data_IF_253882086760
#
_entry.id   IF_253882086760
#
_cell.length_a   1.000
_cell.length_b   1.000
_cell.length_c   1.000
_cell.angle_alpha   90.00
_cell.angle_beta   90.00
_cell.angle_gamma   90.00
#
_symmetry.space_group_name_H-M   'P 1'
#
loop_
_entity.id
_entity.type
_entity.pdbx_description
1 polymer ?
#
# COMPACT_ATOMS: atom_id res chain seq x y z
N UNK A 1 1.49 5.70 -4.37
CA UNK A 1 2.12 5.52 -5.66
C UNK A 1 1.03 5.08 -6.61
N UNK A 2 0.62 3.47 -6.42
CA UNK A 2 -0.32 2.66 -7.02
C UNK A 2 -1.52 4.07 -7.83
N UNK A 3 -2.02 4.46 -7.13
CA UNK A 3 -3.21 5.56 -7.91
C UNK A 3 -2.50 6.28 -8.89
N UNK A 4 -1.75 6.94 -8.17
CA UNK A 4 -0.92 8.37 -9.17
C UNK A 4 -0.68 7.24 -10.45
N UNK A 5 0.12 6.01 -10.35
CA UNK A 5 0.49 5.28 -11.41
C UNK A 5 -0.80 4.95 -12.75
N UNK A 6 -1.70 4.54 -11.98
CA UNK A 6 -2.83 4.09 -12.43
C UNK A 6 -3.54 5.67 -13.34
N UNK A 7 -3.28 6.87 -12.93
CA UNK A 7 -3.61 7.79 -13.70
C UNK A 7 -2.95 8.06 -14.70
N UNK A 8 -1.54 8.48 -14.31
CA UNK A 8 -0.45 8.44 -15.71
C UNK A 8 -0.29 7.77 -16.02
N UNK A 9 -0.24 6.63 -15.83
CA UNK A 9 0.30 5.47 -16.56
C UNK A 9 -0.40 4.88 -17.45
N UNK A 10 -2.26 4.57 -17.25
CA UNK A 10 -3.26 4.01 -17.47
C UNK A 10 -4.08 4.66 -18.19
N UNK A 11 -4.96 5.54 -17.17
CA UNK A 11 -6.26 6.26 -17.57
C UNK A 11 -6.21 7.46 -18.48
N UNK A 12 -4.63 8.14 -17.80
CA UNK A 12 -4.35 9.61 -19.04
C UNK A 12 -2.92 9.88 -19.54
N UNK A 13 -3.00 8.61 -20.00
CA UNK A 13 -1.28 8.20 -20.61
C UNK A 13 -1.22 10.04 -21.60
N UNK A 14 -0.02 10.49 -21.70
CA UNK A 14 0.57 11.74 -22.27
C UNK A 14 0.32 11.35 -23.84
N UNK A 15 0.63 10.04 -24.34
CA UNK A 15 0.91 9.57 -25.60
C UNK A 15 -0.63 9.57 -26.39
N UNK A 16 -1.76 9.46 -25.24
CA UNK A 16 -3.39 9.16 -25.73
C UNK A 16 -3.89 8.48 -26.13
N UNK A 17 -2.45 7.33 -25.29
CA UNK A 17 -3.23 5.73 -26.03
C UNK A 17 -3.92 5.08 -25.43
N UNK A 18 -4.34 4.26 -25.40
CA UNK A 18 -5.65 3.20 -24.72
C UNK A 18 -4.78 2.70 -23.69
N UNK A 19 -5.46 2.46 -22.58
CA UNK A 19 -5.14 1.93 -21.42
C UNK A 19 -4.49 0.34 -21.59
N UNK A 20 -3.75 -0.54 -20.91
CA UNK A 20 -3.72 -2.16 -21.31
C UNK A 20 -4.67 -2.17 -20.17
N UNK A 21 -5.37 -3.13 -20.73
CA UNK A 21 -6.64 -4.01 -19.95
C UNK A 21 -6.21 -6.05 -20.01
N UNK A 22 -7.02 -6.43 -19.10
CA UNK A 22 -6.90 -8.18 -19.05
C UNK A 22 -7.71 -8.30 -20.13
N UNK A 23 -8.13 -9.56 -20.41
CA UNK A 23 -9.28 -10.47 -21.18
C UNK A 23 -10.35 -10.22 -20.61
N UNK A 24 -10.96 -9.55 -19.21
CA UNK A 24 -11.92 -9.08 -18.65
C UNK A 24 -12.29 -7.60 -18.59
N UNK A 25 -11.29 -6.93 -19.42
CA UNK A 25 -11.30 -5.57 -19.34
C UNK A 25 -10.59 -4.73 -18.50
N UNK A 26 -9.98 -5.34 -17.45
CA UNK A 26 -9.94 -4.93 -16.20
C UNK A 26 -8.26 -4.55 -15.93
N UNK A 27 -8.17 -3.10 -16.04
CA UNK A 27 -6.60 -2.39 -15.47
C UNK A 27 -5.71 -3.34 -14.54
N UNK A 28 -4.65 -3.67 -14.56
CA UNK A 28 -3.80 -4.37 -13.98
C UNK A 28 -2.51 -3.38 -13.41
N UNK A 29 -2.89 -2.87 -11.88
CA UNK A 29 -1.85 -2.60 -11.58
C UNK A 29 -0.69 -3.27 -10.46
N UNK A 30 -1.58 -4.59 -9.99
CA UNK A 30 -0.84 -5.77 -9.78
C UNK A 30 -0.15 -6.20 -10.70
N UNK A 31 0.27 -5.72 -11.96
CA UNK A 31 1.44 -6.14 -12.93
C UNK A 31 3.00 -6.17 -12.29
N UNK A 32 3.36 -5.33 -11.08
CA UNK A 32 4.76 -5.41 -10.40
C UNK A 32 4.46 -7.19 -9.61
N UNK A 33 3.79 -6.79 -8.95
CA UNK A 33 3.10 -8.12 -7.91
C UNK A 33 3.21 -9.29 -8.17
N UNK A 34 2.63 -9.69 -9.24
CA UNK A 34 2.00 -11.20 -9.95
C UNK A 34 3.05 -11.24 -10.45
N UNK A 35 4.58 -10.68 -11.22
CA UNK A 35 5.63 -11.12 -11.65
C UNK A 35 5.88 -12.64 -10.81
N UNK A 36 6.42 -13.03 -11.68
CA UNK A 36 7.03 -14.94 -11.25
C UNK A 36 7.80 -14.60 -10.76
N UNK A 37 9.11 -14.17 -10.75
CA UNK A 37 9.88 -14.04 -10.18
C UNK A 37 9.85 -13.90 -8.19
N UNK A 38 8.72 -12.20 -8.36
CA UNK A 38 8.22 -11.83 -7.14
C UNK A 38 7.43 -13.20 -6.57
N UNK A 39 6.72 -13.43 -7.12
CA UNK A 39 5.63 -14.53 -7.22
C UNK A 39 6.37 -15.93 -6.17
N UNK A 40 7.73 -16.31 -7.65
CA UNK A 40 7.81 -17.57 -6.76
C UNK A 40 9.17 -17.43 -5.76
N UNK A 41 9.99 -16.34 -5.32
CA UNK A 41 10.24 -16.00 -4.06
C UNK A 41 9.32 -15.80 -2.85
N UNK A 42 8.05 -15.30 -2.70
CA UNK A 42 7.16 -15.67 -1.57
C UNK A 42 6.90 -17.01 -1.72
N UNK A 43 6.73 -17.65 -2.69
CA UNK A 43 6.46 -19.26 -3.07
C UNK A 43 7.35 -20.20 -1.74
N UNK A 44 8.69 -19.75 -2.16
CA UNK A 44 9.61 -20.37 -1.84
C UNK A 44 10.18 -19.95 0.14
N UNK A 45 9.71 -18.94 0.08
CA UNK A 45 10.07 -18.53 1.83
C UNK A 45 8.88 -18.97 2.21
N UNK A 46 7.56 -18.63 2.16
CA UNK A 46 6.35 -19.50 3.00
C UNK A 46 6.60 -20.61 3.82
N UNK A 47 7.43 -21.94 3.15
CA UNK A 47 7.20 -22.68 3.90
C UNK A 47 8.02 -22.46 5.23
N UNK A 48 9.01 -21.62 4.85
CA UNK A 48 10.24 -21.46 6.32
C UNK A 48 9.94 -20.65 7.01
N UNK A 49 8.90 -19.73 7.25
CA UNK A 49 8.60 -19.11 7.62
C UNK A 49 8.29 -19.38 9.10
N UNK A 50 8.79 -18.83 10.61
CA UNK A 50 8.03 -19.48 11.82
C UNK A 50 8.02 -17.71 12.70
N UNK A 51 7.32 -17.96 13.65
CA UNK A 51 6.81 -17.20 14.70
C UNK A 51 8.80 -16.28 14.80
N UNK A 52 9.93 -17.24 15.19
CA UNK A 52 11.11 -16.87 15.33
C UNK A 52 12.03 -15.53 14.32
N UNK A 53 11.46 -16.83 13.46
CA UNK A 53 12.06 -15.77 11.83
C UNK A 53 11.32 -14.53 11.19
N UNK A 54 10.20 -14.85 11.56
CA UNK A 54 9.37 -13.62 11.01
C UNK A 54 9.60 -12.02 10.74
N UNK A 55 10.50 -11.59 11.82
CA UNK A 55 11.17 -10.47 11.69
C UNK A 55 12.45 -10.11 10.79
N UNK A 56 12.75 -11.54 10.46
CA UNK A 56 14.10 -11.62 9.71
C UNK A 56 13.75 -11.79 7.80
N UNK A 57 12.57 -12.77 7.89
CA UNK A 57 12.31 -13.23 6.71
C UNK A 57 11.56 -12.33 6.03
N UNK A 58 10.64 -11.53 6.46
CA UNK A 58 9.57 -10.70 6.17
C UNK A 58 9.85 -8.94 6.90
N UNK A 59 9.44 -7.87 5.84
CA UNK A 59 9.17 -6.66 6.96
C UNK A 59 8.04 -6.56 7.44
N UNK A 60 8.18 -7.19 8.69
CA UNK A 60 6.56 -7.41 9.43
C UNK A 60 7.11 -6.29 10.64
N UNK A 61 7.62 -6.07 10.83
CA UNK A 61 7.88 -4.32 11.89
C UNK A 61 7.53 -3.82 10.58
N UNK A 62 7.93 -2.95 10.02
CA UNK A 62 7.42 -2.36 8.82
C UNK A 62 6.15 -2.36 8.62
N UNK A 63 5.38 -3.78 8.34
CA UNK A 63 4.03 -3.92 8.08
C UNK A 63 3.69 -2.96 9.46
N UNK A 64 3.67 -3.39 10.38
CA UNK A 64 2.88 -2.85 11.95
C UNK A 64 3.31 -1.53 11.92
N UNK A 65 3.94 -0.76 11.63
CA UNK A 65 4.02 0.94 11.39
C UNK A 65 3.35 1.07 10.52
N UNK A 66 3.30 0.75 9.36
CA UNK A 66 2.22 1.35 8.43
C UNK A 66 0.98 0.90 8.56
N UNK A 67 0.51 0.15 9.06
CA UNK A 67 -0.79 -0.47 9.98
C UNK A 67 -1.40 1.00 10.81
N UNK A 68 -0.14 0.90 11.33
CA UNK A 68 -0.28 2.64 12.85
C UNK A 68 -0.71 3.62 12.30
N UNK A 69 0.16 3.47 11.00
CA UNK A 69 0.33 5.29 10.26
C UNK A 69 -1.39 4.89 10.20
N UNK A 70 -2.01 4.27 9.54
CA UNK A 70 -3.57 4.82 8.99
C UNK A 70 -4.17 5.02 10.34
N UNK A 71 -3.88 5.16 11.56
CA UNK A 71 -4.77 5.41 12.26
C UNK A 71 -3.98 6.79 13.02
N UNK A 72 -2.73 7.18 12.68
CA UNK A 72 -2.27 8.49 12.59
C UNK A 72 -1.18 8.36 13.97
N UNK A 73 -0.80 6.91 14.12
CA UNK A 73 0.26 7.07 15.11
C UNK A 73 1.35 6.63 14.08
N UNK A 74 3.16 6.84 14.41
CA UNK A 74 4.34 6.33 14.42
C UNK A 74 4.97 7.51 12.94
N UNK A 75 3.98 8.59 12.88
CA UNK A 75 4.26 8.97 11.62
C UNK A 75 4.89 10.57 12.22
N UNK A 76 6.02 10.80 11.50
CA UNK A 76 7.54 11.31 11.56
C UNK A 76 7.01 12.80 11.66
N UNK A 77 7.02 13.85 12.61
CA UNK A 77 7.35 15.15 12.85
C UNK A 77 5.93 15.43 13.48
N UNK A 78 5.35 14.53 13.77
CA UNK A 78 4.29 14.78 14.85
C UNK A 78 4.95 14.34 16.23
N UNK A 79 4.52 15.48 16.67
CA UNK A 79 4.56 15.40 18.79
C UNK A 79 3.31 14.66 19.31
N UNK A 80 4.08 13.31 19.76
CA UNK A 80 2.69 12.17 20.44
C UNK A 80 2.50 13.14 22.10
N UNK A 81 3.59 13.19 22.92
CA UNK A 81 3.37 14.06 24.06
C UNK A 81 2.51 15.54 23.97
N UNK A 82 2.28 16.04 23.26
CA UNK A 82 1.16 17.41 22.85
C UNK A 82 0.01 17.10 23.46
N UNK A 83 -0.73 17.42 24.21
CA UNK A 83 -2.28 17.79 24.41
C UNK A 83 -3.01 17.59 22.84
N UNK A 84 -3.91 16.96 22.88
CA UNK A 84 -4.69 17.02 21.37
C UNK A 84 -6.51 17.19 22.03
N UNK A 85 -6.72 18.28 21.64
CA UNK A 85 -8.52 18.30 21.56
C UNK A 85 -8.85 17.19 20.42
N UNK A 86 -9.93 15.85 20.91
CA UNK A 86 -10.48 14.99 19.90
C UNK A 86 -11.26 15.71 18.87
N UNK A 87 -12.08 16.85 19.47
CA UNK A 87 -12.87 17.35 18.49
C UNK A 87 -12.14 18.53 18.07
N UNK A 88 -12.72 18.01 16.32
CA UNK A 88 -12.19 18.51 15.14
C UNK A 88 -13.37 19.36 13.92
N UNK A 89 -13.97 20.43 14.25
CA UNK A 89 -15.19 21.13 13.45
C UNK A 89 -14.51 21.39 11.89
N UNK A 90 -15.59 20.43 11.48
CA UNK A 90 -15.11 20.52 9.90
C UNK A 90 -16.50 20.42 8.65
N UNK A 91 -16.32 20.80 7.73
CA UNK A 91 -17.41 21.09 7.24
C UNK A 91 -17.79 19.33 6.72
N UNK A 92 -18.12 18.71 7.46
CA UNK A 92 -18.81 17.36 6.62
C UNK A 92 -20.03 17.61 6.96
N UNK A 93 -20.68 16.50 5.32
CA UNK A 93 -22.47 16.65 6.07
C UNK A 93 -22.82 15.76 7.27
N UNK A 94 -23.11 15.91 8.16
CA UNK A 94 -24.08 14.56 8.85
C UNK A 94 -25.08 14.30 7.77
N UNK A 95 -24.66 12.84 7.89
CA UNK A 95 -25.41 12.03 7.15
C UNK A 95 -26.49 11.29 8.44
#
# INVERSE_FOLDING_TARGET
EQIYRMFSQRLYKEDGSAAEVDDMNRLRLDDWELREDIQQHCRELWPQITTENLKELTDYVEYKEEFLKLFGFGVEGVDYEADVNPAVETDFIQI
#
